data_IF_978672455469
#
_entry.id   IF_978672455469
#
_cell.length_a   1.000
_cell.length_b   1.000
_cell.length_c   1.000
_cell.angle_alpha   90.00
_cell.angle_beta   90.00
_cell.angle_gamma   90.00
#
_symmetry.space_group_name_H-M   'P 1'
#
loop_
_entity.id
_entity.type
_entity.pdbx_description
1 polymer ?
#
# COMPACT_ATOMS: atom_id res chain seq x y z
N UNK A 1 -13.79 -37.68 2.26
CA UNK A 1 -14.76 -36.61 1.81
C UNK A 1 -14.02 -35.39 1.03
N UNK A 2 -14.09 -35.70 0.06
CA UNK A 2 -13.10 -35.07 -1.32
C UNK A 2 -14.40 -33.34 -1.23
N UNK A 3 -13.78 -31.94 -0.69
CA UNK A 3 -14.75 -31.22 -1.20
C UNK A 3 -14.45 -30.51 -2.64
N UNK A 4 -15.74 -30.76 -3.74
CA UNK A 4 -15.51 -29.91 -4.78
C UNK A 4 -15.71 -28.52 -4.70
N UNK A 5 -14.67 -27.82 -5.22
CA UNK A 5 -15.42 -26.40 -5.26
C UNK A 5 -15.46 -25.85 -7.19
N UNK A 6 -16.33 -25.44 -7.05
CA UNK A 6 -17.40 -24.24 -8.39
C UNK A 6 -16.88 -22.93 -8.09
N UNK A 7 -16.60 -22.45 -9.47
CA UNK A 7 -16.73 -20.92 -9.80
C UNK A 7 -17.61 -21.17 -10.92
N UNK A 8 -18.58 -20.42 -10.75
CA UNK A 8 -19.66 -19.93 -11.77
C UNK A 8 -20.30 -20.93 -12.28
N UNK A 9 -20.70 -22.18 -11.87
CA UNK A 9 -20.93 -23.31 -12.33
C UNK A 9 -20.44 -24.61 -13.09
N UNK A 10 -19.19 -24.28 -13.02
CA UNK A 10 -17.95 -24.89 -13.42
C UNK A 10 -17.38 -25.89 -12.52
N UNK A 11 -16.85 -26.99 -12.56
CA UNK A 11 -16.41 -27.80 -12.13
C UNK A 11 -14.71 -27.87 -12.27
N UNK A 12 -13.78 -26.94 -11.54
CA UNK A 12 -12.27 -27.06 -11.32
C UNK A 12 -11.26 -27.93 -12.20
N UNK A 13 -12.15 -29.21 -12.50
CA UNK A 13 -11.10 -29.95 -13.29
C UNK A 13 -11.66 -29.81 -14.50
N UNK A 14 -12.46 -29.39 -14.89
CA UNK A 14 -12.97 -29.08 -16.49
C UNK A 14 -12.04 -27.95 -16.84
N UNK A 15 -11.54 -26.61 -16.14
CA UNK A 15 -11.02 -25.70 -16.15
C UNK A 15 -9.60 -26.01 -16.87
N UNK A 16 -9.26 -27.22 -16.27
CA UNK A 16 -7.82 -27.45 -16.23
C UNK A 16 -7.51 -28.27 -17.15
N UNK A 17 -8.81 -28.83 -17.63
CA UNK A 17 -8.92 -29.54 -18.88
C UNK A 17 -8.94 -28.46 -20.46
N UNK A 18 -9.89 -27.87 -20.40
CA UNK A 18 -9.98 -27.17 -21.12
C UNK A 18 -8.53 -26.24 -21.68
N UNK A 19 -7.90 -25.91 -20.59
CA UNK A 19 -6.49 -24.67 -20.52
C UNK A 19 -4.96 -25.93 -21.04
N UNK A 20 -5.19 -27.49 -20.92
CA UNK A 20 -3.74 -28.11 -20.91
C UNK A 20 -4.89 -28.64 -22.88
N UNK A 21 -6.22 -29.08 -23.27
CA UNK A 21 -6.24 -28.87 -24.53
C UNK A 21 -5.93 -27.95 -25.34
N UNK A 22 -6.11 -26.45 -24.91
CA UNK A 22 -5.33 -24.97 -25.80
C UNK A 22 -4.32 -25.51 -26.05
N UNK A 23 -3.56 -25.81 -24.73
CA UNK A 23 -1.90 -25.18 -25.00
C UNK A 23 -1.30 -26.44 -25.73
N UNK A 24 -1.84 -27.96 -25.62
CA UNK A 24 -1.64 -28.95 -26.30
C UNK A 24 -1.79 -28.76 -27.97
N UNK A 25 -3.06 -28.34 -27.84
CA UNK A 25 -3.54 -27.55 -29.30
C UNK A 25 -2.83 -26.69 -30.49
N UNK A 26 -2.40 -25.55 -29.27
CA UNK A 26 -1.50 -24.93 -29.69
C UNK A 26 -0.02 -25.19 -29.94
N UNK A 27 0.20 -26.07 -29.16
CA UNK A 27 1.61 -26.62 -29.54
C UNK A 27 2.02 -27.20 -30.46
N UNK A 28 0.82 -28.21 -31.00
CA UNK A 28 0.83 -29.36 -32.00
C UNK A 28 0.72 -28.67 -33.61
N UNK A 29 -0.54 -27.53 -33.05
CA UNK A 29 -0.77 -26.08 -34.42
C UNK A 29 0.64 -25.55 -35.14
N UNK A 30 1.31 -24.97 -33.90
CA UNK A 30 2.30 -24.06 -34.14
C UNK A 30 4.06 -24.56 -33.79
N UNK A 31 4.35 -25.86 -33.90
CA UNK A 31 5.02 -27.01 -33.52
C UNK A 31 6.37 -26.63 -34.98
N UNK A 32 6.05 -26.43 -36.09
CA UNK A 32 6.36 -26.27 -37.58
C UNK A 32 6.96 -24.78 -37.92
N UNK A 33 6.98 -23.90 -36.73
CA UNK A 33 7.34 -22.23 -37.11
C UNK A 33 8.19 -22.28 -36.40
N UNK A 34 9.46 -21.75 -37.21
CA UNK A 34 10.83 -21.52 -35.99
C UNK A 34 11.19 -21.00 -35.66
N UNK A 35 11.54 -21.44 -34.61
CA UNK A 35 11.52 -20.85 -33.02
C UNK A 35 11.93 -19.19 -32.96
N UNK A 36 12.32 -18.48 -33.59
CA UNK A 36 12.28 -16.82 -34.16
C UNK A 36 11.18 -16.36 -34.28
N UNK A 37 10.11 -17.24 -35.37
CA UNK A 37 8.74 -16.43 -35.57
C UNK A 37 7.83 -16.42 -34.53
N UNK A 38 7.96 -17.87 -33.59
CA UNK A 38 7.40 -18.02 -32.31
C UNK A 38 7.23 -17.26 -31.11
N UNK A 39 8.98 -17.12 -31.01
CA UNK A 39 9.38 -15.82 -29.92
C UNK A 39 8.74 -14.27 -30.33
N UNK A 40 8.93 -13.96 -31.91
CA UNK A 40 8.20 -12.55 -32.18
C UNK A 40 6.89 -12.83 -32.19
N UNK A 41 6.03 -13.92 -32.57
CA UNK A 41 4.53 -13.98 -32.02
C UNK A 41 3.79 -13.43 -30.82
N UNK A 42 4.80 -14.50 -29.99
CA UNK A 42 4.45 -14.11 -28.43
C UNK A 42 4.93 -12.84 -27.76
N UNK A 43 5.83 -12.39 -28.50
CA UNK A 43 6.75 -11.27 -28.02
C UNK A 43 5.36 -10.08 -28.92
N UNK A 44 4.67 -10.15 -30.03
CA UNK A 44 4.03 -8.97 -30.18
C UNK A 44 2.64 -9.10 -29.40
N UNK A 45 2.36 -10.56 -28.60
CA UNK A 45 1.13 -10.53 -28.19
C UNK A 45 1.28 -10.31 -26.47
N UNK A 46 2.57 -10.30 -25.92
CA UNK A 46 2.53 -9.59 -24.67
C UNK A 46 2.48 -8.52 -24.92
N UNK A 47 2.84 -7.57 -25.70
CA UNK A 47 3.15 -6.02 -26.15
C UNK A 47 1.99 -5.53 -26.33
N UNK A 48 0.88 -6.28 -26.97
CA UNK A 48 -0.87 -6.00 -27.30
C UNK A 48 -1.35 -6.27 -25.62
N UNK A 49 -1.39 -7.04 -25.14
CA UNK A 49 -1.77 -7.10 -23.62
C UNK A 49 -1.50 -6.27 -23.05
N UNK A 50 -0.38 -5.74 -22.95
CA UNK A 50 0.07 -4.71 -22.09
C UNK A 50 -0.16 -3.01 -22.79
N UNK A 51 -0.84 -3.06 -23.70
CA UNK A 51 -1.29 -2.06 -24.50
C UNK A 51 -3.05 -1.42 -24.34
N UNK A 52 -3.62 -2.81 -23.60
CA UNK A 52 -5.20 -2.55 -23.44
C UNK A 52 -5.74 -1.52 -22.12
N UNK A 53 -4.22 -1.32 -21.09
CA UNK A 53 -4.92 -0.48 -20.22
C UNK A 53 -4.60 1.12 -20.58
N UNK A 54 -4.07 1.28 -21.49
CA UNK A 54 -3.53 2.57 -21.36
C UNK A 54 -4.84 3.13 -22.55
N UNK A 55 -6.04 2.43 -23.41
CA UNK A 55 -6.79 2.95 -24.32
C UNK A 55 -8.26 2.96 -23.18
N UNK A 56 -8.33 2.59 -22.22
CA UNK A 56 -9.78 2.36 -21.40
C UNK A 56 -9.52 3.57 -20.21
N UNK A 57 -8.70 4.29 -19.94
CA UNK A 57 -8.87 5.53 -18.98
C UNK A 57 -9.54 6.55 -20.13
N UNK A 58 -10.92 6.73 -19.66
CA UNK A 58 -12.14 7.62 -20.13
C UNK A 58 -11.27 8.74 -19.31
N UNK A 59 -10.60 9.63 -20.74
CA UNK A 59 -10.54 11.17 -20.12
C UNK A 59 -12.02 11.78 -19.97
N UNK A 60 -12.69 12.34 -19.01
CA UNK A 60 -13.30 12.67 -18.60
C UNK A 60 -12.79 14.27 -18.56
N UNK A 61 -12.15 14.73 -19.55
CA UNK A 61 -11.72 16.00 -19.82
C UNK A 61 -12.51 16.85 -20.29
N UNK A 62 -13.22 17.38 -19.74
CA UNK A 62 -14.28 18.50 -20.05
C UNK A 62 -15.86 19.15 -19.34
N UNK A 63 -15.01 19.82 -18.02
CA UNK A 63 -15.02 21.50 -17.70
C UNK A 63 -14.01 22.01 -16.90
N UNK A 64 -13.71 22.77 -17.72
CA UNK A 64 -12.94 23.72 -17.00
C UNK A 64 -13.84 24.84 -16.19
N UNK A 65 -13.90 24.46 -15.27
CA UNK A 65 -14.50 25.17 -14.14
C UNK A 65 -13.68 27.03 -14.21
N UNK A 66 -14.30 27.53 -14.52
CA UNK A 66 -13.51 29.04 -14.40
C UNK A 66 -13.56 29.23 -12.75
N UNK A 67 -12.52 29.92 -12.40
CA UNK A 67 -11.78 29.87 -11.32
C UNK A 67 -12.59 31.03 -10.10
N UNK A 68 -14.55 31.05 -10.40
CA UNK A 68 -14.83 31.84 -9.55
C UNK A 68 -14.40 31.92 -8.35
N UNK A 69 -14.40 32.67 -7.13
CA UNK A 69 -14.46 33.07 -5.86
C UNK A 69 -15.03 32.00 -4.73
N UNK A 70 -16.10 31.43 -5.71
CA UNK A 70 -16.78 30.32 -4.78
C UNK A 70 -16.24 29.20 -4.73
N UNK A 71 -15.17 28.72 -5.61
CA UNK A 71 -14.42 27.58 -5.44
C UNK A 71 -13.42 27.96 -4.57
N UNK A 72 -13.00 28.96 -3.92
CA UNK A 72 -12.31 29.64 -2.90
C UNK A 72 -12.68 28.86 -1.30
N UNK A 73 -14.47 29.05 -1.54
CA UNK A 73 -15.46 29.25 -0.27
C UNK A 73 -15.59 27.36 -0.36
N UNK A 74 -16.01 26.62 -0.95
CA UNK A 74 -16.25 25.44 -1.18
C UNK A 74 -14.78 24.54 -0.60
N UNK A 75 -15.38 24.22 0.91
CA UNK A 75 -14.38 23.17 1.44
C UNK A 75 -14.56 22.28 0.74
N UNK A 76 -13.18 22.09 0.00
CA UNK A 76 -13.25 20.46 -0.66
C UNK A 76 -13.25 19.68 0.10
N UNK A 77 -14.23 18.45 -0.19
CA UNK A 77 -14.42 17.69 0.30
C UNK A 77 -14.00 16.81 1.40
N UNK A 78 -14.15 17.73 2.33
CA UNK A 78 -13.06 17.11 3.74
C UNK A 78 -14.12 15.53 4.05
N UNK A 79 -13.44 14.65 3.35
CA UNK A 79 -13.61 13.59 3.48
C UNK A 79 -13.19 13.08 5.38
N UNK A 80 -14.56 12.82 6.05
CA UNK A 80 -14.06 12.72 7.21
C UNK A 80 -13.46 11.46 7.70
N UNK A 81 -12.22 11.55 8.15
CA UNK A 81 -11.29 10.52 7.93
C UNK A 81 -11.73 9.68 8.94
N UNK A 82 -12.46 8.29 9.10
CA UNK A 82 -12.34 7.84 10.18
C UNK A 82 -11.17 7.39 10.53
N UNK A 83 -10.98 7.49 11.83
CA UNK A 83 -9.64 6.72 12.60
C UNK A 83 -10.09 5.77 13.43
N UNK A 84 -9.72 4.84 13.62
CA UNK A 84 -9.48 3.80 14.22
C UNK A 84 -8.54 3.70 15.49
N UNK A 85 -7.63 3.91 15.18
CA UNK A 85 -6.55 3.57 16.19
C UNK A 85 -6.75 4.52 17.18
N UNK A 86 -7.31 5.64 17.63
CA UNK A 86 -7.38 6.48 19.02
C UNK A 86 -8.58 5.86 19.89
N UNK A 87 -9.51 5.47 19.66
CA UNK A 87 -10.48 4.63 20.46
C UNK A 87 -10.80 3.70 19.84
N UNK A 88 -9.90 2.81 19.26
CA UNK A 88 -10.60 0.88 18.78
C UNK A 88 -12.03 0.92 18.41
N UNK A 89 -12.95 2.56 17.84
CA UNK A 89 -13.68 2.25 17.21
C UNK A 89 -13.39 3.51 16.15
N UNK A 90 -14.54 3.01 15.25
CA UNK A 90 -14.27 4.31 13.94
C UNK A 90 -14.55 5.61 14.55
N UNK A 91 -13.89 6.57 14.68
CA UNK A 91 -14.60 8.08 14.44
C UNK A 91 -13.96 9.11 14.01
N UNK A 92 -14.88 9.90 13.58
CA UNK A 92 -14.34 11.50 12.99
C UNK A 92 -13.04 11.98 13.79
N UNK A 93 -12.24 12.58 12.72
CA UNK A 93 -10.91 13.03 13.53
C UNK A 93 -11.52 14.39 14.57
N UNK A 94 -12.20 14.81 14.04
CA UNK A 94 -12.89 15.78 14.92
C UNK A 94 -13.48 15.30 15.94
N UNK A 95 -13.84 14.63 16.24
CA UNK A 95 -14.61 13.71 17.54
C UNK A 95 -13.45 13.61 18.78
N UNK A 96 -12.49 13.81 17.82
CA UNK A 96 -11.04 12.94 18.79
C UNK A 96 -10.58 13.41 19.99
N UNK A 97 -10.00 13.69 20.97
CA UNK A 97 -9.66 14.74 22.23
C UNK A 97 -7.85 14.77 21.69
N UNK A 98 -7.45 14.22 20.65
CA UNK A 98 -6.16 14.11 20.10
C UNK A 98 -5.50 14.32 18.93
N UNK A 99 -4.45 14.74 19.24
CA UNK A 99 -4.31 15.53 17.48
C UNK A 99 -4.15 13.82 16.62
N UNK A 100 -4.30 13.59 15.51
CA UNK A 100 -4.30 12.74 14.57
C UNK A 100 -3.50 13.19 13.45
N UNK A 101 -2.20 12.38 12.70
CA UNK A 101 -2.13 12.90 11.27
C UNK A 101 -2.20 11.62 10.32
N UNK A 102 -3.08 11.84 9.60
CA UNK A 102 -3.26 10.38 8.17
C UNK A 102 -2.58 11.16 7.44
N UNK A 103 -1.85 9.57 6.96
CA UNK A 103 -1.35 9.16 5.39
C UNK A 103 -2.24 8.87 4.66
N UNK A 104 -2.75 9.19 3.44
CA UNK A 104 -3.80 8.52 2.98
C UNK A 104 -2.84 7.61 1.85
N UNK A 105 -3.83 6.45 1.33
CA UNK A 105 -3.34 5.48 -0.02
C UNK A 105 -2.68 6.76 -1.47
N UNK A 106 -3.28 7.74 -1.59
CA UNK A 106 -3.11 8.86 -2.83
C UNK A 106 -1.34 9.38 -2.17
N UNK A 107 -1.26 9.92 -0.75
CA UNK A 107 -0.65 10.57 -0.22
C UNK A 107 0.96 9.78 -0.70
N UNK A 108 0.63 8.01 -0.38
CA UNK A 108 1.82 6.88 0.07
C UNK A 108 2.25 6.54 -1.83
N UNK A 109 1.09 6.92 -2.34
CA UNK A 109 1.70 6.36 -4.06
C UNK A 109 2.03 7.90 -4.96
N UNK A 110 1.49 8.98 -4.61
CA UNK A 110 2.12 10.04 -5.18
C UNK A 110 3.33 10.61 -4.61
N UNK A 111 4.24 10.32 -3.63
CA UNK A 111 5.02 10.84 -3.05
C UNK A 111 6.18 9.73 -2.95
N UNK A 112 5.86 8.55 -3.41
CA UNK A 112 6.26 7.68 -3.61
C UNK A 112 7.48 7.20 -1.96
N UNK A 113 6.21 6.81 -1.20
CA UNK A 113 7.01 6.52 0.02
C UNK A 113 6.74 5.00 0.08
N UNK A 114 7.95 4.66 0.40
CA UNK A 114 8.21 2.99 0.17
C UNK A 114 8.90 2.90 1.58
N UNK A 115 9.14 3.26 2.63
CA UNK A 115 9.45 2.93 3.94
C UNK A 115 8.52 3.97 4.90
N UNK A 116 7.99 3.41 6.30
CA UNK A 116 7.52 4.08 6.78
C UNK A 116 8.55 5.08 7.56
N UNK A 117 9.74 5.17 7.73
CA UNK A 117 11.01 6.16 7.43
C UNK A 117 10.35 7.46 7.02
N UNK A 118 10.11 7.34 5.18
CA UNK A 118 9.79 8.15 3.95
C UNK A 118 8.37 8.84 5.18
N UNK A 119 7.39 8.52 5.26
CA UNK A 119 6.05 8.93 5.53
C UNK A 119 6.84 9.52 6.90
N UNK A 120 7.46 8.97 7.93
CA UNK A 120 7.77 9.73 9.01
C UNK A 120 8.59 10.71 8.90
N UNK A 121 9.53 11.25 7.83
CA UNK A 121 10.15 12.26 7.47
C UNK A 121 9.15 13.55 7.24
N UNK A 122 7.97 13.17 6.74
CA UNK A 122 6.90 14.29 6.24
C UNK A 122 6.08 14.90 6.90
N UNK A 123 5.97 13.70 7.83
CA UNK A 123 4.94 14.27 9.19
C UNK A 123 5.53 15.53 10.35
N UNK A 124 4.75 15.97 10.32
CA UNK A 124 4.90 17.65 10.78
C UNK A 124 4.93 17.30 12.67
N UNK A 125 5.91 17.75 12.64
CA UNK A 125 6.79 17.31 14.84
C UNK A 125 7.63 15.93 14.73
N UNK A 126 7.62 15.20 13.67
CA UNK A 126 8.29 14.10 13.62
C UNK A 126 9.86 14.25 13.15
N UNK A 127 10.69 13.67 13.54
CA UNK A 127 12.40 13.82 13.12
C UNK A 127 12.88 12.45 13.28
N UNK A 128 13.10 12.14 12.24
CA UNK A 128 13.75 10.61 11.81
C UNK A 128 15.52 10.75 11.67
N UNK A 129 16.34 10.21 12.20
CA UNK A 129 17.94 9.92 12.11
C UNK A 129 18.23 8.57 11.29
N UNK A 130 18.96 8.49 11.10
CA UNK A 130 19.34 7.17 10.51
C UNK A 130 20.90 7.40 10.74
N UNK A 131 21.17 6.31 11.82
CA UNK A 131 22.98 6.57 12.42
C UNK A 131 24.03 5.67 11.66
N UNK A 132 23.58 5.51 9.70
CA UNK A 132 24.52 5.58 9.30
C UNK A 132 24.58 3.89 9.04
N UNK A 133 24.83 2.90 9.77
CA UNK A 133 24.60 1.32 10.03
C UNK A 133 23.19 1.16 10.12
N UNK A 134 22.75 0.20 9.35
CA UNK A 134 21.45 -0.20 8.97
C UNK A 134 21.31 -1.27 10.36
N UNK A 135 22.21 -1.83 11.14
CA UNK A 135 22.27 -2.47 12.39
C UNK A 135 21.85 -1.75 13.39
N UNK A 136 22.16 -0.51 13.25
CA UNK A 136 21.39 0.25 14.63
C UNK A 136 19.53 1.17 14.66
N UNK A 137 19.42 0.81 13.25
CA UNK A 137 17.81 0.98 12.94
C UNK A 137 17.67 2.29 12.77
N UNK A 138 16.67 2.87 12.85
CA UNK A 138 16.08 4.35 12.74
C UNK A 138 15.94 4.81 14.06
N UNK A 139 16.37 5.85 14.17
CA UNK A 139 15.88 6.62 15.22
C UNK A 139 14.58 7.71 14.61
N UNK A 140 13.78 7.67 15.91
CA UNK A 140 12.47 8.88 15.91
C UNK A 140 12.39 9.94 16.94
N UNK A 141 11.65 11.20 16.86
CA UNK A 141 11.69 11.85 17.80
C UNK A 141 10.06 11.88 17.55
N UNK A 142 9.18 12.26 17.99
CA UNK A 142 7.59 12.95 18.18
C UNK A 142 7.88 14.04 18.86
N UNK A 143 7.53 15.32 18.71
CA UNK A 143 7.09 16.37 19.35
C UNK A 143 8.70 16.54 20.17
N UNK A 144 10.25 15.97 20.29
CA UNK A 144 11.03 15.99 21.21
C UNK A 144 11.21 14.48 21.86
N UNK A 145 10.18 13.95 22.11
CA UNK A 145 10.42 12.77 22.60
C UNK A 145 10.87 11.69 22.22
N UNK A 146 11.52 10.78 22.74
CA UNK A 146 12.26 9.90 22.21
C UNK A 146 10.98 8.02 21.71
N UNK A 147 10.46 8.01 20.17
CA UNK A 147 9.44 7.48 19.30
C UNK A 147 10.32 5.78 19.45
N UNK A 148 11.32 5.82 19.37
CA UNK A 148 11.65 4.54 19.05
C UNK A 148 11.15 3.28 20.55
N UNK A 149 11.08 3.91 21.76
CA UNK A 149 10.63 2.99 22.82
C UNK A 149 9.54 3.07 23.77
N UNK A 150 8.90 4.55 23.10
CA UNK A 150 7.43 4.78 23.56
C UNK A 150 6.60 5.44 22.54
N UNK A 151 6.60 4.86 21.08
CA UNK A 151 5.57 5.12 20.19
C UNK A 151 5.09 2.75 20.11
N UNK A 152 4.06 3.13 20.08
CA UNK A 152 3.52 1.59 19.79
C UNK A 152 2.90 1.89 18.43
N UNK A 153 3.89 0.90 17.15
CA UNK A 153 3.83 0.51 16.03
C UNK A 153 3.07 -0.21 15.65
N UNK A 154 1.71 -0.55 15.16
CA UNK A 154 0.48 -1.33 14.54
C UNK A 154 0.60 -1.70 13.31
N UNK A 155 -0.09 -3.13 12.75
CA UNK A 155 -0.43 -3.28 11.28
C UNK A 155 -1.35 -3.51 11.59
N UNK A 156 -3.20 -2.95 11.38
CA UNK A 156 -4.19 -2.85 11.27
C UNK A 156 -4.80 -3.57 12.71
N UNK A 157 -4.46 -2.39 13.70
CA UNK A 157 -4.22 -2.07 14.85
C UNK A 157 -3.73 -3.16 15.72
N UNK A 158 -3.07 -4.09 15.37
CA UNK A 158 -2.20 -5.69 16.17
C UNK A 158 -0.53 -4.65 16.54
N UNK A 159 -0.43 -4.77 17.98
CA UNK A 159 1.00 -4.49 17.85
C UNK A 159 1.91 -5.21 16.96
N UNK A 160 3.20 -5.11 16.54
CA UNK A 160 4.20 -5.51 16.33
C UNK A 160 5.45 -4.93 17.50
N UNK A 161 6.38 -6.18 17.53
CA UNK A 161 7.44 -5.99 18.27
C UNK A 161 8.37 -5.61 17.37
N UNK A 162 9.17 -4.55 17.18
CA UNK A 162 10.57 -4.34 16.56
C UNK A 162 11.46 -5.00 17.33
N UNK A 163 12.49 -5.88 16.99
CA UNK A 163 13.26 -6.57 17.64
C UNK A 163 13.98 -5.81 18.53
N UNK A 164 14.04 -5.91 19.45
CA UNK A 164 15.03 -5.25 20.60
C UNK A 164 16.73 -5.02 20.73
N UNK A 165 17.03 -4.05 19.83
CA UNK A 165 18.71 -2.77 20.58
C UNK A 165 18.59 -2.16 19.54
N UNK A 166 18.71 -0.53 20.46
CA UNK A 166 18.94 0.65 19.51
C UNK A 166 18.27 1.21 18.96
N UNK A 167 17.31 0.74 18.33
CA UNK A 167 16.47 1.21 17.51
C UNK A 167 15.44 0.42 16.50
N UNK A 168 14.61 0.83 15.71
CA UNK A 168 13.09 0.35 15.23
C UNK A 168 13.58 0.39 13.68
N UNK A 169 13.46 -0.95 13.17
CA UNK A 169 13.72 -0.94 11.71
C UNK A 169 12.96 -0.73 11.11
N UNK A 170 12.37 0.42 10.75
CA UNK A 170 11.20 1.42 10.49
C UNK A 170 11.70 1.36 8.48
N UNK A 171 11.88 0.27 8.04
CA UNK A 171 12.81 0.52 6.70
C UNK A 171 11.64 -0.29 6.02
N UNK A 172 12.03 -1.33 4.93
CA UNK A 172 11.09 -1.81 3.92
C UNK A 172 9.97 -3.22 4.25
N UNK A 173 10.75 -3.63 5.70
CA UNK A 173 9.37 -4.45 6.49
C UNK A 173 8.09 -4.73 7.01
N UNK A 174 8.31 -3.58 6.64
CA UNK A 174 6.32 -2.90 6.63
C UNK A 174 5.94 -2.50 5.56
N UNK A 175 4.79 -2.94 5.48
CA UNK A 175 3.55 -2.95 4.30
C UNK A 175 3.07 -1.48 3.85
N UNK A 176 4.26 -0.68 3.89
CA UNK A 176 3.51 0.60 3.63
C UNK A 176 2.58 0.81 2.10
N UNK A 177 3.82 0.49 1.34
CA UNK A 177 2.75 0.69 0.10
C UNK A 177 1.51 -0.20 -0.43
N UNK A 178 1.03 -1.45 0.75
CA UNK A 178 -0.04 -1.83 0.59
C UNK A 178 -0.85 -0.94 1.84
N UNK A 179 -0.60 -0.04 2.02
CA UNK A 179 -1.45 0.54 3.35
C UNK A 179 -2.55 1.41 2.69
N UNK A 180 -3.70 1.02 3.11
CA UNK A 180 -5.20 1.73 2.52
C UNK A 180 -4.55 3.55 3.12
N UNK A 181 -3.86 3.76 4.63
CA UNK A 181 -3.77 4.52 4.98
C UNK A 181 -3.00 4.26 6.17
N UNK A 182 -1.79 4.89 6.75
CA UNK A 182 -1.18 5.27 8.08
C UNK A 182 -1.73 6.10 9.11
N UNK A 183 -2.25 5.95 10.00
CA UNK A 183 -3.00 6.54 11.53
C UNK A 183 -1.56 6.91 12.06
N UNK A 184 -1.23 8.16 12.29
CA UNK A 184 -0.22 9.22 13.04
C UNK A 184 -0.88 9.52 14.33
N UNK A 185 -1.13 9.15 15.63
CA UNK A 185 -1.58 9.85 17.06
C UNK A 185 -0.31 10.54 17.76
N UNK A 186 -0.59 11.68 18.46
CA UNK A 186 0.25 12.51 18.56
C UNK A 186 -0.20 12.01 20.22
N UNK A 187 0.71 12.14 20.99
CA UNK A 187 0.62 12.50 22.87
C UNK A 187 0.28 9.99 23.21
N UNK A 188 0.17 10.51 24.67
CA UNK A 188 -0.45 9.17 25.16
C UNK A 188 -1.72 8.58 24.82
N UNK A 189 -0.92 7.12 24.06
CA UNK A 189 -2.10 6.29 24.07
C UNK A 189 -2.45 5.40 25.13
N UNK A 190 -1.57 4.73 26.15
CA UNK A 190 -1.41 4.13 27.14
C UNK A 190 -2.62 3.26 27.59
N UNK A 191 -3.57 4.13 28.03
CA UNK A 191 -4.77 3.33 28.34
C UNK A 191 -5.16 2.59 27.34
N UNK A 192 -5.26 2.31 26.06
CA UNK A 192 -5.76 1.59 24.91
C UNK A 192 -4.60 0.51 24.17
N UNK A 193 -3.55 1.51 24.55
CA UNK A 193 -2.24 0.30 24.21
C UNK A 193 -0.84 -0.03 24.89
N UNK A 194 -1.32 0.63 26.16
CA UNK A 194 -0.42 -0.05 26.87
C UNK A 194 1.15 0.87 27.78
N UNK A 195 1.94 0.63 28.06
CA UNK A 195 2.83 1.58 28.49
C UNK A 195 3.79 2.23 27.28
N UNK A 196 4.13 1.25 26.71
CA UNK A 196 4.96 1.72 25.22
C UNK A 196 4.19 2.65 23.88
N UNK A 197 3.20 3.01 24.69
CA UNK A 197 2.67 4.31 23.59
C UNK A 197 2.34 5.58 24.78
N UNK A 198 3.19 5.89 25.35
CA UNK A 198 3.24 7.17 25.63
C UNK A 198 3.27 8.48 25.30
N UNK A 199 4.17 8.28 24.09
CA UNK A 199 4.72 9.34 23.01
C UNK A 199 3.73 9.31 21.93
N UNK A 200 2.99 8.33 21.49
CA UNK A 200 2.40 8.28 20.61
C UNK A 200 2.10 6.22 20.18
N UNK A 201 1.16 6.72 18.67
CA UNK A 201 0.84 5.37 17.96
C UNK A 201 0.81 5.64 16.78
N UNK A 202 1.65 4.31 15.91
CA UNK A 202 1.82 4.82 14.34
C UNK A 202 0.66 3.57 13.95
N UNK A 203 -0.24 3.56 13.14
CA UNK A 203 -0.82 2.03 12.83
C UNK A 203 -1.19 2.16 11.22
N UNK A 204 -0.69 1.55 11.08
CA UNK A 204 -0.73 0.98 9.28
C UNK A 204 -1.62 0.32 9.11
N UNK A 205 -2.47 0.92 8.27
CA UNK A 205 -4.09 0.13 8.00
C UNK A 205 -4.21 -0.64 6.25
N UNK A 206 -3.60 -2.12 6.29
CA UNK A 206 -3.53 -2.37 4.97
C UNK A 206 -5.36 -2.34 4.31
N UNK A 207 -5.03 -2.80 2.84
CA UNK A 207 -6.17 -2.79 2.12
C UNK A 207 -6.61 -3.96 2.72
N UNK A 208 -8.44 -3.74 2.34
CA UNK A 208 -9.22 -4.93 2.39
C UNK A 208 -9.06 -6.28 1.32
N UNK A 209 -9.05 -7.30 1.10
CA UNK A 209 -9.23 -7.80 -0.07
C UNK A 209 -10.98 -7.16 -0.48
N UNK A 210 -10.83 -6.86 -1.93
CA UNK A 210 -11.70 -6.92 -2.21
C UNK A 210 -12.63 -8.14 -3.07
N UNK A 211 -13.94 -8.44 -2.89
CA UNK A 211 -14.44 -9.19 -3.83
C UNK A 211 -14.47 -9.18 -4.89
N UNK A 212 -14.39 -8.35 -6.12
CA UNK A 212 -13.79 -8.53 -7.28
C UNK A 212 -12.15 -8.46 -7.35
N UNK A 213 -12.74 -9.44 -8.46
CA UNK A 213 -10.82 -9.74 -8.57
C UNK A 213 -9.63 -8.72 -9.24
N UNK A 214 -9.33 -7.99 -8.91
CA UNK A 214 -8.00 -7.27 -9.42
C UNK A 214 -6.49 -7.79 -9.42
N UNK A 215 -5.86 -7.56 -10.29
CA UNK A 215 -3.93 -7.33 -10.33
C UNK A 215 -3.84 -6.15 -10.08
N UNK A 216 -2.30 -6.05 -9.93
CA UNK A 216 -1.67 -4.99 -9.87
C UNK A 216 -0.15 -5.50 -9.88
N UNK A 217 0.62 -4.60 -10.22
CA UNK A 217 2.14 -5.13 -10.68
C UNK A 217 2.90 -3.68 -10.66
N UNK A 218 3.50 -3.20 -9.64
CA UNK A 218 4.29 -2.40 -9.96
C UNK A 218 5.76 -2.41 -10.16
N UNK A 219 6.77 -1.77 -10.82
CA UNK A 219 7.96 -1.77 -11.46
C UNK A 219 8.52 -0.13 -11.26
N UNK A 220 9.58 -0.69 -10.64
CA UNK A 220 10.35 0.83 -10.73
C UNK A 220 11.83 0.64 -10.44
N UNK A 221 12.42 1.42 -11.33
CA UNK A 221 14.22 1.55 -11.28
C UNK A 221 14.87 3.07 -11.19
N UNK A 222 15.73 3.01 -10.48
CA UNK A 222 16.38 4.43 -9.72
C UNK A 222 17.81 4.37 -9.98
N UNK A 223 18.58 5.00 -9.53
CA UNK A 223 19.97 5.45 -8.90
C UNK A 223 20.48 4.53 -8.02
N UNK A 224 21.60 3.85 -8.30
CA UNK A 224 22.41 3.29 -7.55
C UNK A 224 21.64 1.88 -7.50
N UNK A 225 21.14 1.34 -8.48
CA UNK A 225 20.68 0.25 -9.01
C UNK A 225 19.43 -0.84 -8.34
N UNK A 226 18.95 0.55 -7.72
CA UNK A 226 17.41 0.69 -7.08
C UNK A 226 16.20 -0.24 -8.14
N UNK A 227 15.97 -1.33 -7.63
CA UNK A 227 15.22 -2.08 -8.11
C UNK A 227 14.05 -2.36 -7.43
N UNK A 228 12.28 -1.86 -7.26
CA UNK A 228 11.35 -2.50 -6.95
C UNK A 228 10.57 -3.10 -7.91
N UNK A 229 9.85 -4.45 -7.41
CA UNK A 229 8.86 -4.74 -8.07
C UNK A 229 7.62 -5.46 -7.22
N UNK A 230 6.59 -5.23 -7.21
CA UNK A 230 5.39 -6.02 -6.79
C UNK A 230 4.48 -6.77 -7.59
N UNK A 231 3.89 -7.67 -7.54
CA UNK A 231 3.14 -8.05 -8.18
C UNK A 231 1.70 -9.04 -7.03
#
# INVERSE_FOLDING_TARGET
>A
MKRVIFVNNYKIEEIGGYLVNFLNYFITQYSHLKKGVFSFLFFLILVSVLALPICAQEDGFADREVLGVESIISPKEQYVQEVTSASRSSKSIEDLPLTVYVVTEEDIHKNGYNSLTDVLKMVPGIKVSQPGSGELGNMFLIRGLIGNLYTKILINGIPIQPSTLGGIPLSYQLPVRQAERIEIIYGTSAAVYGADASVGVINIITKKASDQSFAQADAEIGQYGYNYLNF
#
